data_IF_501665543095
#
_entry.id   IF_501665543095
#
_cell.length_a   1.000
_cell.length_b   1.000
_cell.length_c   1.000
_cell.angle_alpha   90.00
_cell.angle_beta   90.00
_cell.angle_gamma   90.00
#
_symmetry.space_group_name_H-M   'P 1'
#
loop_
_entity.id
_entity.type
_entity.pdbx_description
1 polymer ?
#
# COMPACT_ATOMS: atom_id res chain seq x y z
N UNK A 1 0.92 16.36 -2.99
CA UNK A 1 2.06 16.35 -3.63
C UNK A 1 1.36 16.62 -5.06
N UNK A 2 2.29 16.95 -6.40
CA UNK A 2 1.90 17.75 -7.56
C UNK A 2 1.36 16.08 -8.56
N UNK A 3 0.47 16.41 -9.29
CA UNK A 3 -0.19 14.85 -9.86
C UNK A 3 0.26 15.06 -11.33
N UNK A 4 1.40 14.26 -11.76
CA UNK A 4 1.83 14.08 -12.84
C UNK A 4 1.58 12.92 -13.78
N UNK A 5 1.46 13.00 -15.08
CA UNK A 5 1.11 12.21 -16.44
C UNK A 5 1.92 11.53 -16.61
N UNK A 6 1.11 9.79 -16.29
CA UNK A 6 2.14 8.82 -16.57
C UNK A 6 1.16 8.02 -17.69
N UNK A 7 1.87 7.19 -18.11
CA UNK A 7 1.14 6.70 -18.99
C UNK A 7 1.64 4.84 -19.02
N UNK A 8 0.41 4.23 -18.66
CA UNK A 8 0.78 2.89 -18.06
C UNK A 8 -0.37 1.99 -18.94
N UNK A 9 -0.10 0.79 -18.88
CA UNK A 9 -1.13 0.06 -19.63
C UNK A 9 -1.71 -0.98 -18.45
N UNK A 10 -3.01 -1.20 -18.23
CA UNK A 10 -3.47 -1.65 -17.14
C UNK A 10 -4.60 -2.62 -17.78
N UNK A 11 -5.46 -3.54 -17.46
CA UNK A 11 -6.16 -4.51 -17.82
C UNK A 11 -7.66 -3.74 -17.57
N UNK A 12 -8.44 -3.46 -18.59
CA UNK A 12 -9.60 -3.01 -18.42
C UNK A 12 -10.58 -3.51 -17.22
N UNK A 13 -10.62 -5.03 -17.11
CA UNK A 13 -11.06 -5.54 -16.52
C UNK A 13 -11.10 -5.30 -15.09
N UNK A 14 -9.73 -4.92 -14.19
CA UNK A 14 -9.22 -4.86 -12.56
C UNK A 14 -10.00 -3.31 -12.78
N UNK A 15 -9.65 -2.80 -13.78
CA UNK A 15 -10.74 -1.17 -13.35
C UNK A 15 -12.22 -1.35 -13.39
N UNK A 16 -12.36 -1.92 -13.98
CA UNK A 16 -14.07 -1.73 -14.01
C UNK A 16 -14.61 -2.46 -12.53
N UNK A 17 -13.61 -3.26 -12.07
CA UNK A 17 -14.42 -4.14 -11.10
C UNK A 17 -14.15 -3.28 -9.71
N UNK A 18 -12.93 -1.90 -9.98
CA UNK A 18 -12.63 -0.81 -8.69
C UNK A 18 -13.87 0.02 -9.21
N UNK A 19 -14.05 0.11 -10.10
CA UNK A 19 -15.38 1.22 -10.25
C UNK A 19 -16.71 0.52 -9.62
N UNK A 20 -17.24 -0.55 -10.43
CA UNK A 20 -18.50 -1.59 -9.54
C UNK A 20 -18.45 -1.30 -7.96
N UNK A 21 -17.12 -1.95 -7.45
CA UNK A 21 -17.42 -1.45 -6.21
C UNK A 21 -17.33 -0.38 -5.02
N UNK A 22 -16.28 0.56 -5.83
CA UNK A 22 -16.55 1.58 -5.05
C UNK A 22 -17.26 3.10 -5.62
N UNK A 23 -17.71 2.96 -6.54
CA UNK A 23 -18.62 3.82 -7.07
C UNK A 23 -18.37 4.91 -8.00
N UNK A 24 -16.84 4.46 -8.04
CA UNK A 24 -16.33 5.91 -9.01
C UNK A 24 -16.35 5.84 -10.52
N UNK A 25 -16.23 6.92 -10.47
CA UNK A 25 -16.76 7.31 -12.17
C UNK A 25 -15.61 7.23 -12.98
N UNK A 26 -14.86 7.91 -12.99
CA UNK A 26 -13.55 7.58 -13.72
C UNK A 26 -12.13 6.63 -13.70
N UNK A 27 -11.48 6.31 -14.77
CA UNK A 27 -10.37 5.14 -14.72
C UNK A 27 -9.34 6.00 -13.53
N UNK A 28 -9.44 7.23 -13.86
CA UNK A 28 -8.59 8.28 -13.20
C UNK A 28 -8.71 7.90 -11.67
N UNK A 29 -9.73 7.57 -11.43
CA UNK A 29 -10.43 7.83 -9.71
C UNK A 29 -10.16 6.39 -9.22
N UNK A 30 -10.27 5.68 -9.84
CA UNK A 30 -10.07 4.04 -9.65
C UNK A 30 -8.41 3.93 -9.48
N UNK A 31 -8.35 4.58 -10.19
CA UNK A 31 -6.66 4.12 -10.25
C UNK A 31 -6.11 5.04 -8.89
N UNK A 32 -6.41 6.18 -8.77
CA UNK A 32 -6.15 6.86 -7.73
C UNK A 32 -6.49 6.19 -6.28
N UNK A 33 -7.74 5.45 -6.53
CA UNK A 33 -8.34 4.84 -4.79
C UNK A 33 -7.35 3.99 -4.71
N UNK A 34 -6.68 3.37 -5.70
CA UNK A 34 -5.94 1.85 -5.50
C UNK A 34 -4.97 2.21 -5.24
N UNK A 35 -3.98 3.51 -5.96
CA UNK A 35 -2.92 3.68 -5.54
C UNK A 35 -2.94 4.07 -3.64
N UNK A 36 -4.08 4.99 -3.38
CA UNK A 36 -4.50 5.84 -2.40
C UNK A 36 -3.99 3.90 -1.11
N UNK A 37 -4.72 2.68 -1.50
CA UNK A 37 -5.22 2.00 -0.41
C UNK A 37 -3.71 1.13 -0.50
N UNK A 38 -3.34 0.75 -1.64
CA UNK A 38 -2.04 0.23 -1.40
C UNK A 38 -1.19 1.01 -0.96
N UNK A 39 -0.86 2.28 -1.09
CA UNK A 39 0.27 3.42 -0.58
C UNK A 39 0.06 3.72 0.34
N UNK A 40 -1.19 3.98 1.21
CA UNK A 40 -1.35 4.17 2.39
C UNK A 40 -2.94 3.93 2.90
N UNK A 41 -3.00 3.11 3.68
CA UNK A 41 -3.23 2.98 4.89
C UNK A 41 -2.20 2.21 5.85
N UNK A 42 -0.88 2.96 6.20
CA UNK A 42 -0.46 2.73 7.12
C UNK A 42 -1.66 3.04 8.53
N UNK A 43 -1.40 1.84 9.46
CA UNK A 43 -2.42 1.60 10.76
C UNK A 43 -2.18 3.29 11.35
N UNK A 44 -3.12 3.81 11.92
CA UNK A 44 -3.32 4.87 12.83
C UNK A 44 -2.25 4.58 13.89
N UNK A 45 -1.39 5.65 14.84
CA UNK A 45 -0.99 5.30 15.98
C UNK A 45 -1.36 4.56 17.06
N UNK A 46 -3.01 4.56 16.71
CA UNK A 46 -3.78 4.23 17.80
C UNK A 46 -4.05 2.47 17.65
N UNK A 47 -3.91 2.50 16.14
CA UNK A 47 -4.55 0.87 15.89
C UNK A 47 -3.05 -0.10 15.98
N UNK A 48 -1.53 0.62 15.29
CA UNK A 48 -0.73 -0.06 15.81
C UNK A 48 -0.29 0.34 17.62
N UNK A 49 -0.53 0.90 17.96
CA UNK A 49 -0.75 0.48 19.14
C UNK A 49 -1.57 -0.83 20.27
N UNK A 50 -2.70 -0.10 19.92
CA UNK A 50 -3.66 -1.63 19.60
C UNK A 50 -3.02 -2.98 19.75
N UNK A 51 -2.55 -3.23 18.52
CA UNK A 51 -1.64 -4.14 17.68
C UNK A 51 -0.35 -4.68 19.13
N UNK A 52 -0.25 -4.14 20.23
CA UNK A 52 0.84 -4.02 20.65
C UNK A 52 0.97 -5.39 21.27
N UNK A 53 1.81 -6.95 21.41
CA UNK A 53 1.70 -7.87 21.45
C UNK A 53 0.78 -8.91 20.45
N UNK A 54 0.16 -8.28 19.45
CA UNK A 54 -0.33 -9.47 18.63
C UNK A 54 0.68 -10.59 17.62
N UNK A 55 1.91 -10.70 17.89
CA UNK A 55 3.02 -11.11 17.49
C UNK A 55 3.35 -11.41 16.40
N UNK A 56 2.28 -10.16 15.45
CA UNK A 56 2.61 -10.47 13.82
C UNK A 56 3.70 -10.35 13.01
N UNK A 57 5.02 -10.28 13.71
CA UNK A 57 5.87 -10.53 12.84
C UNK A 57 6.52 -12.27 13.39
N UNK A 58 7.16 -12.94 12.69
CA UNK A 58 7.52 -14.29 12.82
C UNK A 58 9.23 -13.80 13.29
N UNK A 59 10.00 -14.31 13.42
CA UNK A 59 11.23 -15.10 13.95
C UNK A 59 11.90 -13.64 12.89
N UNK A 60 12.87 -12.80 13.59
CA UNK A 60 13.64 -11.53 13.34
C UNK A 60 14.90 -12.17 12.41
N UNK A 61 15.55 -11.76 11.16
CA UNK A 61 16.54 -12.00 10.51
C UNK A 61 17.35 -11.78 11.79
N UNK A 62 18.49 -13.10 11.63
CA UNK A 62 19.73 -12.32 12.51
C UNK A 62 20.37 -11.62 12.01
N UNK A 63 20.48 -10.79 13.74
CA UNK A 63 21.52 -9.50 13.39
C UNK A 63 22.86 -9.55 12.88
N UNK A 64 22.82 -9.23 11.62
CA UNK A 64 24.54 -9.42 11.24
C UNK A 64 25.04 -7.75 11.48
N UNK A 65 25.88 -7.40 12.41
CA UNK A 65 26.55 -6.57 12.46
C UNK A 65 27.33 -6.21 11.07
N UNK A 66 28.03 -4.46 11.21
CA UNK A 66 28.21 -4.14 10.30
C UNK A 66 29.08 -4.95 9.69
N UNK A 67 29.05 -4.90 7.98
CA UNK A 67 30.32 -6.09 7.24
C UNK A 67 31.01 -4.72 7.06
N UNK A 68 32.29 -5.23 7.87
CA UNK A 68 33.44 -4.73 7.21
C UNK A 68 34.38 -4.22 8.49
N UNK A 69 34.52 -4.79 9.95
CA UNK A 69 35.32 -4.46 11.20
C UNK A 69 36.36 -5.77 10.94
N UNK A 70 37.19 -5.44 9.90
CA UNK A 70 38.37 -7.06 10.13
C UNK A 70 39.52 -5.98 10.35
#
# INVERSE_FOLDING_TARGET
>A
MARTRTNIEIEDGYIQAIMDRYGVRTKTEAVDLALRNLAGRPMTREEALAMRGAAAMGDPPADFGPRGLA
#
